data_IF_323722069808
#
_entry.id   IF_323722069808
#
_cell.length_a   1.000
_cell.length_b   1.000
_cell.length_c   1.000
_cell.angle_alpha   90.00
_cell.angle_beta   90.00
_cell.angle_gamma   90.00
#
_symmetry.space_group_name_H-M   'P 1'
#
loop_
_entity.id
_entity.type
_entity.pdbx_description
1 polymer ?
#
# COMPACT_ATOMS: atom_id res chain seq x y z
N UNK A 1 10.10 -2.34 -24.15
CA UNK A 1 9.93 -4.04 -23.87
C UNK A 1 8.73 -4.13 -23.09
N UNK A 2 7.16 -4.56 -23.34
CA UNK A 2 6.46 -4.83 -22.41
C UNK A 2 6.71 -5.67 -21.62
N UNK A 3 6.20 -5.88 -20.36
CA UNK A 3 6.48 -6.45 -19.16
C UNK A 3 4.23 -6.78 -19.19
N UNK A 4 4.02 -8.24 -19.32
CA UNK A 4 2.58 -8.39 -18.53
C UNK A 4 2.85 -9.18 -17.69
N UNK A 5 2.31 -9.37 -16.70
CA UNK A 5 1.33 -10.02 -15.64
C UNK A 5 -0.01 -10.70 -16.17
N UNK A 6 0.39 -12.07 -16.02
CA UNK A 6 -0.65 -13.01 -16.28
C UNK A 6 -1.40 -13.85 -15.10
N UNK A 7 -2.63 -13.79 -14.76
CA UNK A 7 -3.20 -14.05 -13.54
C UNK A 7 -3.58 -15.36 -14.50
N UNK A 8 -3.65 -16.79 -14.20
CA UNK A 8 -4.31 -17.82 -14.09
C UNK A 8 -5.00 -18.36 -13.37
N UNK A 9 -6.52 -18.68 -13.44
CA UNK A 9 -7.21 -19.28 -12.69
C UNK A 9 -7.62 -21.14 -13.15
N UNK A 10 -6.65 -21.65 -12.21
CA UNK A 10 -6.71 -23.41 -12.70
C UNK A 10 -7.90 -23.71 -11.98
N UNK A 11 -9.06 -25.00 -12.90
CA UNK A 11 -9.31 -25.23 -12.07
C UNK A 11 -9.52 -26.64 -12.13
N UNK A 12 -9.18 -27.56 -11.11
CA UNK A 12 -8.74 -29.20 -11.12
C UNK A 12 -9.52 -29.71 -11.08
N UNK A 13 -10.44 -30.86 -11.60
CA UNK A 13 -11.36 -31.67 -10.89
C UNK A 13 -10.23 -32.87 -10.85
N UNK A 14 -10.39 -33.32 -9.51
CA UNK A 14 -9.90 -34.83 -8.93
C UNK A 14 -10.11 -35.75 -8.11
N UNK A 15 -9.98 -37.00 -8.15
CA UNK A 15 -10.66 -38.16 -7.40
C UNK A 15 -9.56 -38.45 -6.82
N UNK A 16 -10.23 -38.87 -5.39
CA UNK A 16 -8.77 -39.39 -4.74
C UNK A 16 -9.42 -40.50 -3.52
N UNK A 17 -8.95 -41.51 -3.58
CA UNK A 17 -9.62 -42.69 -2.67
C UNK A 17 -8.84 -42.40 -1.07
N UNK A 18 -10.15 -42.18 -0.61
CA UNK A 18 -9.48 -41.78 1.51
C UNK A 18 -10.40 -42.93 1.87
N UNK A 19 -9.37 -43.22 2.45
CA UNK A 19 -10.00 -44.70 3.46
C UNK A 19 -10.38 -44.28 5.12
N UNK A 20 -11.70 -44.10 5.41
CA UNK A 20 -12.33 -43.32 6.73
C UNK A 20 -13.58 -44.76 6.76
N UNK A 21 -14.23 -44.45 8.20
CA UNK A 21 -14.87 -45.41 8.92
C UNK A 21 -16.79 -44.08 8.72
N UNK A 22 -16.29 -43.32 7.82
CA UNK A 22 -17.77 -42.60 7.59
C UNK A 22 -17.80 -41.80 6.63
N UNK A 23 -18.37 -40.70 5.96
CA UNK A 23 -18.62 -40.09 5.19
C UNK A 23 -17.79 -38.91 5.60
N UNK A 24 -18.19 -38.20 6.61
CA UNK A 24 -17.64 -36.98 7.79
C UNK A 24 -16.22 -37.17 7.67
N UNK A 25 -15.71 -38.27 8.09
CA UNK A 25 -14.24 -38.73 8.45
C UNK A 25 -13.88 -38.18 6.96
N UNK A 26 -14.24 -39.02 5.94
CA UNK A 26 -13.23 -39.04 4.71
C UNK A 26 -13.37 -37.66 4.02
N UNK A 27 -14.39 -36.66 4.58
CA UNK A 27 -14.37 -35.10 4.45
C UNK A 27 -13.91 -34.39 4.71
N UNK A 28 -13.38 -34.47 6.00
CA UNK A 28 -12.36 -33.77 6.95
C UNK A 28 -11.24 -33.98 6.61
N UNK A 29 -10.72 -35.50 6.17
CA UNK A 29 -9.45 -35.74 5.81
C UNK A 29 -9.08 -35.02 4.55
N UNK A 30 -9.90 -34.48 3.46
CA UNK A 30 -9.78 -34.38 2.23
C UNK A 30 -9.72 -32.89 2.48
N UNK A 31 -10.22 -32.50 3.40
CA UNK A 31 -10.24 -30.87 3.32
C UNK A 31 -8.82 -30.17 4.30
N UNK A 32 -8.45 -31.48 5.18
CA UNK A 32 -7.28 -30.85 5.94
C UNK A 32 -6.23 -30.74 5.04
N UNK A 33 -6.01 -31.46 3.97
CA UNK A 33 -4.94 -31.22 2.92
C UNK A 33 -4.35 -30.52 2.43
N UNK A 34 -3.52 -29.79 2.01
CA UNK A 34 -2.88 -28.55 1.61
C UNK A 34 -3.21 -28.78 -0.23
N UNK A 35 -3.42 -28.02 -1.40
CA UNK A 35 -3.73 -27.84 -2.07
C UNK A 35 -2.71 -29.03 -2.98
N UNK A 36 -1.22 -28.79 -2.89
CA UNK A 36 -0.12 -29.62 -3.19
C UNK A 36 -0.33 -31.18 -3.11
N UNK A 37 -0.45 -31.45 -1.65
CA UNK A 37 -0.71 -32.95 -1.08
C UNK A 37 -2.19 -33.67 -2.08
N UNK A 38 -2.97 -32.57 -2.19
CA UNK A 38 -4.66 -33.03 -3.00
C UNK A 38 -3.86 -33.57 -4.42
N UNK A 39 -3.13 -32.70 -4.98
CA UNK A 39 -2.55 -33.07 -6.46
C UNK A 39 -1.92 -34.24 -6.43
N UNK A 40 -0.80 -34.32 -5.54
CA UNK A 40 0.48 -35.21 -5.92
C UNK A 40 -0.28 -36.39 -4.72
N UNK A 41 -1.40 -36.50 -4.83
CA UNK A 41 -1.82 -37.33 -4.23
C UNK A 41 -2.96 -38.15 -5.22
N UNK A 42 -3.77 -37.30 -6.11
CA UNK A 42 -4.87 -37.43 -6.85
C UNK A 42 -4.33 -38.61 -8.38
N UNK A 43 -5.06 -39.56 -8.19
CA UNK A 43 -4.87 -40.14 -9.62
C UNK A 43 -5.17 -40.04 -10.86
N UNK A 44 -5.75 -38.76 -10.77
CA UNK A 44 -6.51 -38.02 -12.15
C UNK A 44 -6.80 -36.82 -12.34
N UNK A 45 -6.38 -36.35 -13.57
CA UNK A 45 -7.10 -34.74 -13.90
C UNK A 45 -7.16 -35.02 -15.13
N UNK A 46 -8.87 -34.99 -14.80
CA UNK A 46 -9.81 -34.95 -16.63
C UNK A 46 -9.39 -33.64 -17.72
N UNK A 47 -9.46 -32.54 -16.33
CA UNK A 47 -9.56 -31.15 -17.54
C UNK A 47 -9.26 -30.04 -17.00
N UNK A 48 -8.29 -28.95 -17.61
CA UNK A 48 -8.11 -28.22 -17.14
C UNK A 48 -8.62 -27.00 -17.47
N UNK A 49 -9.52 -26.34 -17.00
CA UNK A 49 -9.97 -25.19 -17.40
C UNK A 49 -9.31 -23.91 -17.31
N UNK A 50 -8.91 -23.34 -18.30
CA UNK A 50 -7.72 -21.85 -17.50
C UNK A 50 -8.44 -20.94 -17.84
N UNK A 51 -8.86 -20.24 -17.40
CA UNK A 51 -9.43 -18.83 -17.82
C UNK A 51 -7.90 -17.98 -17.70
N UNK A 52 -7.59 -17.64 -18.67
CA UNK A 52 -6.59 -16.60 -18.58
C UNK A 52 -7.04 -15.25 -19.11
N UNK A 53 -6.80 -13.96 -17.18
CA UNK A 53 -7.32 -13.29 -17.73
C UNK A 53 -5.91 -12.03 -17.91
N UNK A 54 -5.81 -11.48 -19.37
CA UNK A 54 -4.72 -10.56 -19.60
C UNK A 54 -4.65 -9.47 -18.55
N UNK A 55 -4.06 -9.38 -17.63
CA UNK A 55 -3.99 -7.99 -16.68
C UNK A 55 -2.48 -7.53 -17.39
N UNK A 56 -3.12 -6.19 -18.41
CA UNK A 56 -1.83 -5.08 -18.66
C UNK A 56 -1.31 -4.35 -17.15
N UNK A 57 -0.07 -4.96 -16.78
CA UNK A 57 0.24 -4.60 -15.43
C UNK A 57 1.57 -3.99 -16.51
N UNK A 58 1.03 -2.17 -16.12
CA UNK A 58 2.39 -1.48 -16.61
C UNK A 58 3.13 -1.31 -15.66
N UNK A 59 4.04 -2.08 -15.22
CA UNK A 59 5.43 -1.89 -14.49
C UNK A 59 5.92 -0.66 -15.33
N UNK A 60 6.01 0.28 -15.36
CA UNK A 60 6.47 1.58 -16.01
C UNK A 60 6.99 2.49 -14.68
N UNK A 61 8.10 3.34 -15.16
CA UNK A 61 9.17 4.70 -14.62
C UNK A 61 8.30 5.66 -15.00
N UNK A 62 6.83 5.80 -14.08
CA UNK A 62 6.68 7.32 -14.17
C UNK A 62 6.89 8.59 -13.53
N UNK A 63 7.11 9.83 -14.54
CA UNK A 63 7.62 10.71 -13.82
C UNK A 63 6.22 11.48 -13.65
N UNK A 64 6.21 12.06 -12.68
CA UNK A 64 5.00 12.92 -11.59
C UNK A 64 5.21 14.26 -11.51
N UNK A 65 4.61 15.30 -11.92
CA UNK A 65 4.25 16.10 -11.14
C UNK A 65 3.09 16.60 -9.96
N UNK A 66 3.77 16.56 -8.41
CA UNK A 66 2.87 16.26 -7.54
C UNK A 66 2.70 17.84 -7.32
N UNK A 67 1.20 18.65 -6.97
CA UNK A 67 1.29 19.79 -6.98
C UNK A 67 0.16 19.54 -5.50
N UNK A 68 0.07 21.32 -4.89
CA UNK A 68 -1.38 21.10 -4.02
C UNK A 68 -0.91 20.17 -2.83
N UNK A 69 0.18 20.05 -1.92
CA UNK A 69 0.47 19.18 -1.26
C UNK A 69 -0.04 19.40 0.37
N UNK A 70 -0.72 19.49 0.93
CA UNK A 70 -1.07 19.85 1.98
C UNK A 70 -0.55 18.52 3.09
N UNK A 71 0.00 19.06 3.95
CA UNK A 71 0.75 17.99 5.41
C UNK A 71 -0.16 18.07 6.59
N UNK A 72 -0.52 17.27 7.22
CA UNK A 72 -0.95 16.86 8.46
C UNK A 72 0.14 17.18 9.46
N UNK A 73 0.54 18.64 9.94
CA UNK A 73 1.37 18.73 10.99
C UNK A 73 1.00 18.93 12.44
N UNK A 74 0.74 17.72 12.85
CA UNK A 74 -0.11 16.96 13.95
C UNK A 74 0.10 18.59 15.24
N UNK A 75 -1.09 19.26 15.63
CA UNK A 75 -1.01 20.28 16.22
C UNK A 75 -1.10 19.67 18.16
N UNK A 76 -1.41 18.84 17.95
CA UNK A 76 -1.20 18.13 19.59
C UNK A 76 -0.30 17.59 20.01
N UNK A 77 0.78 17.15 19.08
CA UNK A 77 1.86 16.20 19.37
C UNK A 77 3.41 17.20 18.98
N UNK A 78 3.88 17.28 18.08
CA UNK A 78 5.29 17.44 17.42
C UNK A 78 5.84 18.88 17.66
N UNK A 79 4.12 20.38 17.26
CA UNK A 79 4.46 21.21 17.51
C UNK A 79 4.37 21.58 19.22
N UNK A 80 3.49 21.03 19.94
CA UNK A 80 3.47 21.32 21.25
C UNK A 80 4.82 21.06 21.82
N UNK A 81 5.39 19.64 21.45
CA UNK A 81 6.37 18.81 22.32
C UNK A 81 7.95 19.37 21.74
N UNK A 82 7.64 20.20 20.68
CA UNK A 82 9.00 20.90 20.25
C UNK A 82 8.96 22.68 21.22
N UNK A 83 7.69 22.95 21.22
CA UNK A 83 8.12 24.32 22.09
C UNK A 83 8.29 23.76 23.40
N UNK A 84 7.55 23.28 24.57
CA UNK A 84 7.80 22.49 25.74
C UNK A 84 9.48 22.15 25.83
N UNK A 85 9.86 21.42 24.52
CA UNK A 85 11.49 21.03 25.20
C UNK A 85 12.33 22.24 25.22
N UNK A 86 11.62 23.35 24.36
CA UNK A 86 12.37 24.31 24.26
C UNK A 86 12.20 24.97 25.17
N UNK A 87 10.91 25.49 26.04
CA UNK A 87 10.44 25.97 26.98
C UNK A 87 9.49 25.67 28.05
N UNK A 88 10.03 24.37 28.57
CA UNK A 88 9.10 24.15 29.92
C UNK A 88 8.13 24.46 30.32
N UNK A 89 8.65 25.95 30.88
CA UNK A 89 7.69 26.99 31.65
C UNK A 89 6.50 27.29 31.26
N UNK A 90 6.34 27.15 29.79
CA UNK A 90 5.33 27.09 29.24
C UNK A 90 4.12 26.54 29.08
N UNK A 91 4.14 25.35 29.87
CA UNK A 91 2.83 24.54 30.03
C UNK A 91 1.52 25.09 30.62
N UNK A 92 1.76 25.96 31.27
CA UNK A 92 0.54 26.36 32.17
C UNK A 92 0.57 27.75 31.75
N UNK A 93 1.26 27.88 30.37
CA UNK A 93 0.86 29.37 29.97
C UNK A 93 -0.43 29.82 29.09
N UNK A 94 -1.64 30.79 28.98
CA UNK A 94 -2.24 31.00 28.45
C UNK A 94 -2.35 31.26 26.35
N UNK A 95 -0.92 31.28 26.83
CA UNK A 95 -0.44 31.59 25.28
C UNK A 95 0.53 30.82 24.59
N UNK A 96 0.09 29.48 25.18
CA UNK A 96 0.71 28.41 24.65
C UNK A 96 0.19 27.92 23.49
N UNK A 97 -1.53 27.63 23.22
CA UNK A 97 -2.11 27.40 22.37
C UNK A 97 -1.72 28.31 20.77
N UNK A 98 -1.71 29.43 21.11
CA UNK A 98 -1.26 30.66 19.81
C UNK A 98 0.27 30.62 19.70
N UNK A 99 1.20 29.97 20.62
CA UNK A 99 2.42 29.74 20.17
C UNK A 99 2.72 28.49 19.04
N UNK A 100 1.73 27.53 19.76
CA UNK A 100 1.68 25.71 19.01
C UNK A 100 0.85 26.37 17.66
N UNK A 101 -0.01 27.12 17.27
CA UNK A 101 -0.51 27.07 16.06
C UNK A 101 0.47 28.46 15.05
N UNK A 102 1.18 29.45 15.53
CA UNK A 102 2.35 29.98 15.07
C UNK A 102 3.27 29.47 14.88
N UNK A 103 3.70 27.74 15.48
CA UNK A 103 4.97 27.50 15.34
C UNK A 103 4.34 25.99 14.13
N UNK A 104 3.20 25.76 14.00
CA UNK A 104 2.72 24.74 13.41
C UNK A 104 2.47 25.98 11.74
N UNK A 105 2.35 26.94 11.62
CA UNK A 105 2.30 27.76 10.16
C UNK A 105 3.82 27.63 10.11
N UNK A 106 4.66 28.29 10.86
CA UNK A 106 6.63 28.22 10.32
C UNK A 106 6.91 26.72 9.97
N UNK A 107 6.63 25.64 10.14
CA UNK A 107 6.97 24.04 9.48
C UNK A 107 6.08 24.35 8.46
N UNK A 108 4.72 24.40 8.23
CA UNK A 108 3.58 24.27 6.81
C UNK A 108 4.47 24.75 5.83
N UNK A 109 5.35 26.63 6.32
CA UNK A 109 4.94 27.51 5.31
C UNK A 109 7.33 26.89 4.82
N UNK A 110 7.29 25.93 5.18
CA UNK A 110 9.04 25.40 4.87
C UNK A 110 8.59 24.30 3.86
N UNK A 111 7.49 23.86 4.01
CA UNK A 111 7.24 22.55 3.34
C UNK A 111 7.21 22.62 1.75
N UNK A 112 7.67 22.29 0.80
CA UNK A 112 7.15 22.45 -0.28
C UNK A 112 5.79 22.02 -0.84
N UNK A 113 5.45 22.27 -1.63
CA UNK A 113 3.44 22.55 -1.92
C UNK A 113 4.03 21.58 -3.57
N UNK A 114 4.67 21.26 -3.88
CA UNK A 114 4.75 20.92 -5.65
C UNK A 114 6.56 20.16 -5.27
N UNK A 115 6.25 18.90 -6.37
CA UNK A 115 7.59 18.06 -5.91
C UNK A 115 7.20 17.67 -7.83
N UNK A 116 8.62 16.88 -8.19
CA UNK A 116 8.68 16.08 -8.96
C UNK A 116 8.92 14.89 -8.78
N UNK A 117 8.54 13.81 -8.97
CA UNK A 117 8.95 12.49 -8.95
C UNK A 117 9.16 11.64 -10.23
N UNK A 118 10.19 10.62 -10.01
CA UNK A 118 10.51 9.59 -10.99
C UNK A 118 10.46 8.65 -9.66
N UNK A 119 9.04 7.35 -9.80
CA UNK A 119 8.45 6.51 -9.38
C UNK A 119 8.46 4.94 -10.36
N UNK A 120 8.77 3.94 -9.74
CA UNK A 120 8.80 2.84 -10.74
C UNK A 120 7.84 1.90 -9.95
N UNK A 121 6.56 1.47 -10.49
CA UNK A 121 5.91 1.03 -9.93
C UNK A 121 4.67 0.42 -10.99
N UNK A 122 3.49 -0.13 -10.43
CA UNK A 122 1.93 -0.84 -11.59
C UNK A 122 1.56 0.97 -10.95
N UNK A 123 0.67 0.72 -12.46
CA UNK A 123 0.39 1.93 -12.44
C UNK A 123 -0.99 2.40 -11.18
N UNK A 124 -1.96 1.05 -10.98
CA UNK A 124 -2.26 0.99 -9.79
C UNK A 124 -2.40 1.01 -8.44
N UNK A 125 -0.86 1.43 -8.06
CA UNK A 125 0.09 1.37 -7.07
C UNK A 125 0.77 2.97 -6.94
N UNK A 126 0.22 3.77 -8.10
CA UNK A 126 1.37 4.54 -8.06
C UNK A 126 1.16 5.69 -7.13
N UNK A 127 -0.28 6.36 -6.70
CA UNK A 127 -0.62 6.82 -5.75
C UNK A 127 -0.18 7.18 -4.36
N UNK A 128 0.37 5.50 -3.71
CA UNK A 128 0.60 5.01 -2.94
C UNK A 128 2.08 5.29 -2.76
N UNK A 129 2.64 5.08 -3.52
CA UNK A 129 4.32 4.90 -3.80
C UNK A 129 4.44 6.93 -4.25
N UNK A 130 3.21 8.02 -4.14
CA UNK A 130 3.63 9.07 -4.49
C UNK A 130 3.63 9.46 -3.06
N UNK A 131 2.34 9.40 -2.17
CA UNK A 131 1.96 9.52 -0.93
C UNK A 131 3.44 9.10 0.22
N UNK A 132 4.26 7.48 -0.16
CA UNK A 132 5.03 7.46 0.51
C UNK A 132 6.53 8.03 0.36
N UNK A 133 6.82 8.46 -1.14
CA UNK A 133 7.77 9.07 -0.97
C UNK A 133 7.62 10.57 -0.75
N UNK A 134 6.68 11.13 -0.75
CA UNK A 134 6.24 12.47 -0.27
C UNK A 134 6.82 12.51 1.67
N UNK A 135 6.10 11.70 1.59
CA UNK A 135 5.94 11.24 3.11
C UNK A 135 7.69 10.95 3.89
N UNK A 136 8.30 10.25 3.11
CA UNK A 136 9.41 10.35 3.27
C UNK A 136 10.83 11.08 3.32
N UNK A 137 10.37 12.11 2.44
CA UNK A 137 10.93 13.25 1.74
C UNK A 137 11.20 14.77 3.12
N UNK A 138 9.46 14.35 3.50
CA UNK A 138 8.98 15.64 4.64
C UNK A 138 9.36 14.98 5.69
N UNK A 139 9.63 14.05 5.95
CA UNK A 139 9.27 13.38 7.64
C UNK A 139 8.22 13.90 8.12
N UNK A 140 7.01 14.16 7.15
CA UNK A 140 5.46 14.39 7.90
C UNK A 140 4.63 13.96 6.76
N UNK A 141 3.46 13.44 7.33
CA UNK A 141 2.12 12.92 6.91
C UNK A 141 1.24 13.80 6.15
N UNK A 142 0.77 12.72 5.08
CA UNK A 142 0.34 13.98 4.07
C UNK A 142 -1.25 13.43 4.18
N UNK A 143 -1.59 14.86 4.10
CA UNK A 143 -3.50 15.02 4.24
C UNK A 143 -4.31 14.64 3.28
N UNK A 144 -3.38 15.53 1.93
CA UNK A 144 -3.91 15.91 0.83
C UNK A 144 -2.60 15.93 -0.62
N UNK A 145 -2.73 15.71 -1.80
CA UNK A 145 -2.35 15.98 -2.53
C UNK A 145 -2.78 15.60 -4.51
N UNK A 146 -2.60 16.51 -5.34
CA UNK A 146 -2.77 16.39 -6.47
C UNK A 146 -1.74 15.87 -7.29
N UNK A 147 -1.66 14.93 -8.61
CA UNK A 147 -0.72 14.79 -9.72
C UNK A 147 -1.26 14.40 -10.45
N UNK A 148 -0.14 14.83 -11.98
CA UNK A 148 0.15 14.81 -13.12
C UNK A 148 0.85 14.07 -13.55
N UNK A 149 0.46 12.41 -14.58
CA UNK A 149 2.04 11.95 -15.14
C UNK A 149 2.72 13.12 -16.05
N UNK A 150 3.82 13.39 -16.13
CA UNK A 150 4.24 13.95 -17.43
C UNK A 150 4.87 13.50 -18.50
N UNK A 151 5.50 12.22 -17.77
CA UNK A 151 6.29 11.35 -18.64
C UNK A 151 6.41 9.69 -18.27
N UNK A 152 5.98 8.72 -18.95
CA UNK A 152 6.02 6.96 -18.59
C UNK A 152 7.45 6.40 -19.42
N UNK A 153 8.46 6.14 -19.13
CA UNK A 153 9.31 5.50 -19.74
C UNK A 153 9.69 4.24 -19.37
#
# INVERSE_FOLDING_TARGET
>A
MKTYKIKATMTIDVEQEIYADSEDEARSKFFAQSVSEVIDESSYVEEIDTDIEEINLCEGTFVVKVSNIEYDVDYGTCCYDIILANSPELEDSPDLDSLVEAKREEIISKLPTECVLEISCEKDDLEDYILDEITDRSDWLIESFNYDIIEVK
#
